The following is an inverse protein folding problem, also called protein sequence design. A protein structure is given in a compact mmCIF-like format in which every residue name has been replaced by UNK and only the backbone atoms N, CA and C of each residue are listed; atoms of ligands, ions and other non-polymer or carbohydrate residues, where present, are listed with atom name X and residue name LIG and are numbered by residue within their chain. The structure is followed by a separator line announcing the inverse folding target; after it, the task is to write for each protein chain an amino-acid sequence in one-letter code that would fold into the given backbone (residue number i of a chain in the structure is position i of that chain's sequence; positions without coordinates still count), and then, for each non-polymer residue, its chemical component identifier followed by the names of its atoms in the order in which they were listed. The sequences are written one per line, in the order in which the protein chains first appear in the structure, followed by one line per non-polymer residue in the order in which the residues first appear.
data_IF_827905509505
#
_entry.id   IF_827905509505
#
_cell.length_a   1.000
_cell.length_b   1.000
_cell.length_c   1.000
_cell.angle_alpha   90.00
_cell.angle_beta   90.00
_cell.angle_gamma   90.00
#
_symmetry.space_group_name_H-M   'P 1'
#
loop_
_entity.id
_entity.type
_entity.pdbx_description
1 polymer ?
#
# COMPACT_ATOMS: atom_id res chain seq x y z
N UNK A 1 -36.77 25.88 -14.77
CA UNK A 1 -35.03 26.25 -14.96
C UNK A 1 -34.23 25.18 -14.47
N UNK A 2 -33.47 24.53 -14.83
CA UNK A 2 -33.22 23.12 -14.88
C UNK A 2 -31.50 23.51 -14.97
N UNK A 3 -31.09 23.28 -13.36
CA UNK A 3 -29.53 23.75 -13.28
C UNK A 3 -28.98 22.64 -13.30
N UNK A 4 -28.59 22.27 -14.70
CA UNK A 4 -27.85 21.04 -15.05
C UNK A 4 -26.71 21.54 -14.86
N UNK A 5 -25.50 21.35 -14.19
CA UNK A 5 -24.18 21.48 -13.54
C UNK A 5 -23.64 20.90 -13.94
N UNK A 6 -22.49 21.06 -14.52
CA UNK A 6 -21.35 19.68 -14.91
C UNK A 6 -20.76 18.72 -14.09
N UNK A 7 -20.86 17.91 -13.59
CA UNK A 7 -20.39 16.78 -12.86
C UNK A 7 -19.36 15.80 -13.61
N UNK A 8 -19.63 16.10 -15.18
CA UNK A 8 -18.87 15.02 -16.58
C UNK A 8 -17.72 14.46 -15.92
N UNK A 9 -16.67 15.26 -15.63
CA UNK A 9 -15.00 14.49 -15.77
C UNK A 9 -14.90 13.58 -14.02
N UNK A 10 -15.50 13.48 -13.01
CA UNK A 10 -14.97 12.20 -12.08
C UNK A 10 -15.82 11.48 -12.41
N UNK A 11 -17.21 11.27 -13.38
CA UNK A 11 -17.73 10.14 -13.45
C UNK A 11 -17.52 9.09 -14.36
N UNK A 12 -16.69 9.72 -15.06
CA UNK A 12 -15.76 9.52 -16.76
C UNK A 12 -14.66 8.70 -15.73
N UNK A 13 -13.94 8.99 -15.00
CA UNK A 13 -12.77 8.17 -14.50
C UNK A 13 -12.99 7.04 -13.76
N UNK A 14 -14.47 7.00 -12.48
CA UNK A 14 -15.13 6.09 -12.21
C UNK A 14 -15.56 5.01 -13.39
N UNK A 15 -15.54 4.83 -14.57
CA UNK A 15 -16.05 3.95 -15.43
C UNK A 15 -14.48 3.15 -15.58
N UNK A 16 -13.43 3.68 -15.34
CA UNK A 16 -11.52 2.93 -15.81
C UNK A 16 -11.28 2.40 -14.55
N UNK A 17 -11.56 1.23 -14.00
CA UNK A 17 -10.53 1.37 -12.72
C UNK A 17 -9.05 1.24 -13.12
N UNK A 18 -8.58 0.57 -14.47
CA UNK A 18 -7.53 0.62 -14.52
C UNK A 18 -6.65 1.83 -14.75
N UNK A 19 -7.18 2.97 -14.98
CA UNK A 19 -6.44 4.64 -14.89
C UNK A 19 -6.53 5.05 -13.70
N UNK A 20 -7.95 4.73 -12.61
CA UNK A 20 -7.98 5.11 -11.14
C UNK A 20 -7.12 4.73 -10.47
N UNK A 21 -6.68 3.02 -10.94
CA UNK A 21 -5.33 2.86 -9.99
C UNK A 21 -3.81 3.23 -10.41
N UNK A 22 -4.20 3.58 -11.36
CA UNK A 22 -2.39 4.70 -12.19
C UNK A 22 -2.45 5.72 -11.23
N UNK A 23 -3.78 6.22 -10.93
CA UNK A 23 -3.50 7.46 -10.41
C UNK A 23 -4.11 7.84 -8.77
N UNK A 24 -4.15 6.50 -8.34
CA UNK A 24 -4.65 6.03 -6.45
C UNK A 24 -3.09 5.83 -6.18
N UNK A 25 -2.59 4.62 -6.32
CA UNK A 25 -1.40 4.55 -6.39
C UNK A 25 0.12 5.22 -6.30
N UNK A 26 0.54 5.66 -6.92
CA UNK A 26 1.25 6.83 -6.99
C UNK A 26 0.95 7.81 -5.46
N UNK A 27 -0.27 8.38 -5.39
CA UNK A 27 -0.43 9.18 -4.32
C UNK A 27 -0.15 8.40 -3.15
N UNK A 28 -0.88 6.80 -2.68
CA UNK A 28 -0.23 6.39 -1.62
C UNK A 28 0.97 6.10 -1.61
N UNK A 29 1.51 5.50 -2.34
CA UNK A 29 3.04 5.38 -2.05
C UNK A 29 4.18 6.65 -1.89
N UNK A 30 3.63 7.61 -2.79
CA UNK A 30 4.31 8.89 -2.37
C UNK A 30 4.19 9.69 -1.67
N UNK A 31 2.76 10.86 -1.92
CA UNK A 31 1.78 11.91 -1.60
C UNK A 31 2.06 11.62 -0.25
N UNK A 32 1.18 10.46 0.64
CA UNK A 32 0.93 10.40 2.16
C UNK A 32 2.20 9.84 2.68
N UNK A 33 3.36 9.67 2.34
CA UNK A 33 4.41 9.52 2.85
C UNK A 33 5.21 11.02 2.99
N UNK A 34 4.80 11.63 1.85
CA UNK A 34 5.77 12.66 1.79
C UNK A 34 7.17 12.76 1.33
N UNK A 35 7.50 11.05 0.48
CA UNK A 35 8.76 11.07 0.16
C UNK A 35 8.88 11.67 -1.22
N UNK A 36 8.24 11.89 -1.87
CA UNK A 36 7.44 13.02 -3.19
C UNK A 36 6.47 14.32 -2.43
N UNK A 37 7.15 15.58 -2.77
CA UNK A 37 5.75 16.64 -2.46
C UNK A 37 4.67 16.65 -3.57
N UNK A 38 3.61 16.55 -2.87
CA UNK A 38 2.45 16.35 -3.60
C UNK A 38 1.94 16.69 -5.34
N UNK A 39 2.66 18.33 -4.95
CA UNK A 39 2.72 19.05 -6.37
C UNK A 39 3.36 18.33 -7.28
N UNK A 40 4.77 17.69 -6.56
CA UNK A 40 5.90 17.33 -8.33
C UNK A 40 5.16 15.89 -8.82
N UNK A 41 4.24 15.28 -7.86
CA UNK A 41 3.42 14.62 -8.77
C UNK A 41 2.74 14.51 -9.63
N UNK A 42 2.12 15.44 -10.14
CA UNK A 42 1.38 16.06 -11.15
C UNK A 42 2.40 16.69 -12.47
N UNK A 43 3.60 16.63 -12.55
CA UNK A 43 4.09 17.01 -12.79
C UNK A 43 4.37 15.90 -14.58
N UNK A 44 4.11 16.20 -16.07
CA UNK A 44 4.01 14.79 -16.67
C UNK A 44 4.94 13.83 -16.57
N UNK A 45 6.18 13.97 -16.33
CA UNK A 45 7.41 13.42 -16.55
C UNK A 45 7.78 12.56 -15.37
N UNK A 46 7.25 12.86 -14.36
CA UNK A 46 6.94 12.28 -12.81
C UNK A 46 5.67 11.71 -12.30
N UNK A 47 5.04 12.07 -12.60
CA UNK A 47 3.45 11.13 -12.76
C UNK A 47 3.72 10.36 -13.86
N UNK A 48 4.25 10.13 -15.04
CA UNK A 48 4.09 9.16 -16.18
C UNK A 48 5.36 7.95 -15.15
N UNK A 49 6.50 8.02 -14.95
CA UNK A 49 6.98 7.59 -13.92
C UNK A 49 6.40 6.84 -12.44
N UNK A 50 5.77 7.31 -11.53
CA UNK A 50 5.01 7.15 -10.60
C UNK A 50 3.72 6.33 -10.82
N UNK A 51 2.90 6.44 -11.92
CA UNK A 51 2.50 5.61 -12.89
C UNK A 51 2.74 4.11 -13.15
N UNK A 52 4.15 4.28 -13.53
CA UNK A 52 4.46 2.98 -14.67
C UNK A 52 5.46 2.41 -13.05
N UNK A 53 6.04 2.66 -12.19
CA UNK A 53 6.24 2.48 -10.81
C UNK A 53 4.88 1.67 -9.90
N UNK A 54 4.64 2.64 -9.65
CA UNK A 54 3.21 2.59 -8.27
C UNK A 54 1.92 1.82 -8.96
N UNK A 55 1.79 2.59 -10.33
CA UNK A 55 0.18 2.15 -10.95
C UNK A 55 0.43 1.18 -11.58
N UNK A 56 1.08 0.75 -12.63
CA UNK A 56 1.19 -0.83 -13.11
C UNK A 56 1.69 -2.20 -11.39
N UNK A 57 2.53 -1.60 -10.86
CA UNK A 57 2.43 -2.31 -9.61
C UNK A 57 1.24 -2.49 -8.83
N UNK A 58 0.97 -1.77 -8.71
CA UNK A 58 -0.96 -2.07 -7.82
C UNK A 58 -1.85 -3.18 -9.14
N UNK A 59 -2.13 -2.57 -10.65
CA UNK A 59 -2.61 -2.84 -11.26
C UNK A 59 -2.19 -4.82 -11.44
N UNK A 60 -0.95 -5.06 -11.39
CA UNK A 60 -0.21 -6.16 -11.85
C UNK A 60 -0.74 -7.03 -10.99
N UNK A 61 -0.05 -6.60 -9.35
CA UNK A 61 -0.93 -7.36 -8.28
C UNK A 61 -2.27 -7.76 -8.11
N UNK A 62 -3.07 -6.65 -8.25
CA UNK A 62 -4.33 -7.01 -8.43
C UNK A 62 -4.86 -7.69 -9.40
N UNK A 63 -4.40 -7.43 -10.93
CA UNK A 63 -4.80 -8.52 -11.70
C UNK A 63 -4.52 -9.89 -11.53
N UNK A 64 -2.92 -10.46 -11.39
CA UNK A 64 -3.07 -11.86 -10.91
C UNK A 64 -3.49 -12.31 -9.73
N UNK A 65 -3.44 -11.44 -8.56
CA UNK A 65 -4.63 -11.67 -7.40
C UNK A 65 -5.81 -12.05 -8.11
N UNK A 66 -6.87 -11.44 -8.64
CA UNK A 66 -7.97 -11.77 -9.64
C UNK A 66 -7.79 -13.18 -10.58
N UNK A 67 -6.89 -13.12 -11.12
CA UNK A 67 -6.99 -14.49 -12.46
C UNK A 67 -6.34 -15.77 -11.69
N UNK A 68 -5.89 -15.50 -10.44
CA UNK A 68 -5.22 -16.29 -10.12
C UNK A 68 -5.88 -17.11 -8.85
N UNK A 69 -7.60 -16.38 -8.69
CA UNK A 69 -8.73 -16.35 -7.53
C UNK A 69 -7.70 -16.19 -6.29
N UNK A 70 -6.66 -15.48 -6.14
CA UNK A 70 -6.85 -15.54 -4.54
C UNK A 70 -7.02 -14.35 -3.46
N UNK A 71 -7.19 -15.17 -2.47
CA UNK A 71 -7.55 -14.22 -1.25
C UNK A 71 -7.05 -13.21 -0.94
N UNK A 72 -7.68 -12.34 -0.68
CA UNK A 72 -6.97 -11.31 0.29
C UNK A 72 -5.30 -10.98 1.16
N UNK A 73 -4.93 -12.34 1.47
CA UNK A 73 -4.01 -12.99 2.23
C UNK A 73 -2.53 -12.73 0.97
N UNK A 74 -3.38 -13.42 -0.58
CA UNK A 74 -2.84 -13.50 -1.18
C UNK A 74 -2.00 -12.42 -2.48
N UNK A 75 -3.22 -11.10 -2.03
CA UNK A 75 -2.92 -9.98 -2.80
C UNK A 75 -1.69 -9.38 -1.73
N UNK A 76 -1.91 -9.53 -0.21
CA UNK A 76 -0.97 -8.88 0.67
C UNK A 76 0.30 -9.06 0.22
N UNK A 77 0.58 -10.59 0.02
CA UNK A 77 1.84 -11.29 -0.29
C UNK A 77 2.39 -10.88 -1.48
N UNK A 78 1.76 -10.42 -2.40
CA UNK A 78 1.86 -9.51 -4.19
C UNK A 78 2.12 -8.51 -3.54
N UNK A 79 1.89 -7.52 -2.49
CA UNK A 79 2.60 -6.60 -2.04
C UNK A 79 3.53 -6.40 -1.33
N UNK A 80 3.74 -6.99 -0.81
CA UNK A 80 5.29 -7.86 -0.20
C UNK A 80 6.52 -8.15 -1.34
N UNK A 81 5.93 -8.69 -2.41
CA UNK A 81 6.70 -9.22 -3.17
C UNK A 81 7.23 -7.55 -4.00
N UNK A 82 6.12 -7.07 -4.45
CA UNK A 82 5.97 -5.42 -5.03
C UNK A 82 6.68 -4.83 -4.38
N UNK A 83 7.28 -4.35 -2.78
CA UNK A 83 7.74 -3.99 -1.80
C UNK A 83 9.32 -4.02 -1.93
N UNK A 84 9.54 -5.67 -1.77
CA UNK A 84 10.93 -6.19 -2.05
C UNK A 84 11.23 -5.96 -3.65
N UNK A 85 10.51 -5.64 -4.61
CA UNK A 85 10.89 -5.77 -5.71
C UNK A 85 11.80 -3.73 -6.26
N UNK A 86 11.03 -3.46 -5.70
CA UNK A 86 10.75 -1.84 -5.41
C UNK A 86 12.19 -1.44 -4.75
N UNK A 87 12.02 -1.62 -3.34
CA UNK A 87 13.06 -1.51 -2.48
C UNK A 87 14.60 -1.58 -2.17
N UNK A 88 14.55 -3.31 -3.07
CA UNK A 88 15.89 -3.70 -2.83
C UNK A 88 16.42 -3.73 -4.49
N UNK A 89 15.43 -4.12 -5.12
CA UNK A 89 15.85 -4.23 -7.05
C UNK A 89 16.07 -3.00 -7.79
N UNK A 90 14.93 -2.14 -7.20
CA UNK A 90 14.87 -0.95 -8.15
C UNK A 90 15.19 0.44 -7.22
N UNK A 91 14.78 0.81 -6.35
CA UNK A 91 15.47 1.86 -5.35
C UNK A 91 16.74 1.30 -4.81
N UNK A 92 17.15 0.07 -4.41
CA UNK A 92 17.56 0.05 -3.39
C UNK A 92 18.35 0.69 -2.51
N UNK A 93 17.25 1.26 -1.80
CA UNK A 93 17.17 1.91 -0.30
C UNK A 93 17.63 0.63 0.47
N UNK A 94 17.15 -0.54 0.37
CA UNK A 94 17.52 -1.20 1.75
C UNK A 94 19.46 -1.43 1.63
N UNK A 95 19.74 -1.21 0.96
CA UNK A 95 21.46 -1.00 0.43
C UNK A 95 22.07 0.50 0.63
N UNK A 96 21.29 1.54 0.94
CA UNK A 96 21.56 2.54 0.50
C UNK A 96 22.54 3.60 1.45
N UNK A 97 23.31 3.72 1.97
CA UNK A 97 23.44 4.40 3.33
C UNK A 97 23.64 5.81 3.36
N UNK A 98 23.49 6.82 2.66
CA UNK A 98 23.33 7.28 2.43
C UNK A 98 21.11 7.84 2.73
N UNK A 99 20.62 7.18 2.07
CA UNK A 99 19.50 7.14 2.51
C UNK A 99 18.58 6.67 3.87
N UNK A 100 19.77 5.90 4.12
CA UNK A 100 19.50 5.34 5.89
C UNK A 100 19.49 7.04 6.72
N UNK A 101 20.76 7.84 6.31
CA UNK A 101 20.99 8.76 7.47
C UNK A 101 19.96 9.94 7.10
N UNK A 102 19.68 10.01 5.97
CA UNK A 102 18.62 11.12 5.52
C UNK A 102 17.85 11.18 5.90
N UNK A 103 16.89 9.50 6.04
CA UNK A 103 15.50 9.45 6.69
C UNK A 103 15.60 9.13 7.97
N UNK A 104 16.79 9.00 8.50
CA UNK A 104 16.74 9.05 10.41
C UNK A 104 17.22 7.81 10.93
N UNK A 105 17.29 6.85 10.22
CA UNK A 105 17.19 5.59 10.58
C UNK A 105 18.36 5.16 11.11
N UNK A 106 19.12 5.78 9.89
CA UNK A 106 21.10 5.93 10.23
C UNK A 106 21.39 4.02 9.95
N UNK A 107 22.16 3.54 10.28
CA UNK A 107 23.00 2.33 10.17
C UNK A 107 22.38 1.44 11.28
N UNK A 108 21.27 1.37 12.24
CA UNK A 108 20.98 0.66 13.47
C UNK A 108 20.84 -0.67 13.15
N UNK A 109 20.60 -1.22 11.96
CA UNK A 109 20.44 -2.48 11.72
C UNK A 109 21.05 -2.77 10.43
N UNK A 110 22.31 -2.97 10.17
CA UNK A 110 23.03 -3.40 9.09
C UNK A 110 23.53 -4.67 9.49
N UNK A 111 23.02 -5.62 8.18
CA UNK A 111 23.66 -6.78 7.89
C UNK A 111 24.05 -7.26 6.48
N UNK A 112 25.12 -7.54 6.62
CA UNK A 112 25.96 -7.55 5.21
C UNK A 112 25.15 -6.76 4.43
N UNK A 113 25.90 -5.22 4.24
CA UNK A 113 24.99 -4.29 3.33
C UNK A 113 23.64 -3.66 3.54
N UNK A 114 22.80 -4.69 4.12
CA UNK A 114 21.22 -4.59 4.19
C UNK A 114 20.97 -4.19 5.76
N UNK A 115 19.99 -2.81 5.43
CA UNK A 115 19.54 -2.17 6.68
C UNK A 115 18.00 -2.64 6.85
N UNK A 116 17.90 -3.80 8.08
CA UNK A 116 17.18 -4.53 7.70
C UNK A 116 15.53 -4.22 8.58
N UNK A 117 15.56 -3.10 9.44
CA UNK A 117 15.14 -2.24 10.33
C UNK A 117 14.15 -1.57 9.05
N UNK A 118 14.60 -1.05 7.79
CA UNK A 118 14.16 -0.79 6.84
C UNK A 118 13.91 -0.83 5.85
N UNK A 119 14.30 -2.23 5.46
CA UNK A 119 13.37 -2.78 4.50
C UNK A 119 12.45 -3.59 4.90
N UNK A 120 12.24 -3.73 6.44
CA UNK A 120 10.69 -4.51 6.82
C UNK A 120 9.98 -3.06 6.67
N UNK A 121 10.16 -1.85 7.57
CA UNK A 121 9.15 -1.13 7.47
C UNK A 121 9.37 -0.85 5.63
N UNK A 122 9.94 -0.68 4.76
CA UNK A 122 9.58 -0.07 3.60
C UNK A 122 8.47 -1.17 3.15
N UNK A 123 8.99 -2.22 2.79
CA UNK A 123 8.10 -3.63 2.51
C UNK A 123 6.85 -3.50 2.94
N UNK A 124 6.70 -3.03 4.50
CA UNK A 124 5.31 -3.33 4.94
C UNK A 124 4.55 -1.61 4.38
N UNK A 125 5.27 -0.96 4.60
CA UNK A 125 4.45 0.43 3.94
C UNK A 125 3.90 0.22 2.27
N UNK A 126 4.66 -0.38 1.20
CA UNK A 126 4.26 -0.63 0.06
C UNK A 126 3.21 -1.86 -0.18
N UNK A 127 3.14 -2.70 0.83
CA UNK A 127 2.18 -3.92 0.69
C UNK A 127 1.00 -3.11 1.28
N UNK A 128 1.00 -2.60 2.41
CA UNK A 128 0.00 -1.91 3.32
C UNK A 128 -0.91 -0.74 2.48
N UNK A 129 -0.07 0.16 2.01
CA UNK A 129 -0.43 1.60 1.12
C UNK A 129 -0.63 1.12 -0.27
N UNK A 130 0.60 1.26 -0.70
CA UNK A 130 1.05 1.29 -1.96
C UNK A 130 0.09 0.20 -2.68
N UNK A 131 -0.15 -0.91 -1.98
CA UNK A 131 -0.54 -1.96 -2.75
C UNK A 131 -2.25 -2.36 -2.24
N UNK A 132 -2.40 -2.70 -0.89
CA UNK A 132 -3.76 -3.25 -0.53
C UNK A 132 -4.56 -2.18 -0.94
N UNK A 133 -4.15 -0.58 0.04
CA UNK A 133 -5.36 -0.03 0.49
C UNK A 133 -5.31 0.68 -1.41
N UNK A 134 -4.31 0.91 -1.82
CA UNK A 134 -4.97 1.72 -3.36
C UNK A 134 -5.52 0.60 -4.50
N UNK A 135 -5.83 -0.37 -3.97
CA UNK A 135 -6.81 -1.60 -4.16
C UNK A 135 -8.18 -1.41 -4.13
N UNK A 136 -7.98 -1.90 -2.73
CA UNK A 136 -9.45 -1.66 -2.15
C UNK A 136 -10.10 -0.54 -2.28
N UNK A 137 -9.62 1.03 -2.62
CA UNK A 137 -10.14 2.04 -2.58
C UNK A 137 -10.96 1.88 -3.60
N UNK A 138 -10.09 1.63 -4.98
CA UNK A 138 -10.22 1.46 -6.56
C UNK A 138 -11.40 0.48 -6.21
N UNK A 139 -11.42 -0.71 -5.70
CA UNK A 139 -12.70 -1.93 -5.71
C UNK A 139 -13.80 -0.84 -5.03
N UNK A 140 -13.58 -0.24 -4.58
CA UNK A 140 -15.02 0.58 -3.22
C UNK A 140 -15.11 1.47 -4.01
N UNK A 141 -14.77 2.26 -4.92
CA UNK A 141 -14.84 3.43 -5.65
C UNK A 141 -15.66 3.64 -6.87
N UNK A 142 -15.34 2.03 -7.74
CA UNK A 142 -16.05 1.12 -8.48
C UNK A 142 -16.20 -0.23 -8.18
N UNK A 143 -17.17 -0.37 -7.56
CA UNK A 143 -17.86 -1.78 -7.03
C UNK A 143 -18.26 -2.73 -8.18
N UNK A 144 -18.56 -2.27 -9.65
CA UNK A 144 -18.88 -3.00 -10.09
C UNK A 144 -17.65 -3.71 -11.41
N UNK A 145 -16.59 -3.25 -11.07
CA UNK A 145 -15.17 -3.67 -11.63
C UNK A 145 -14.59 -4.73 -10.45
N UNK A 146 -14.91 -4.94 -9.61
CA UNK A 146 -14.41 -5.94 -8.52
C UNK A 146 -14.05 -7.02 -8.84
N UNK A 147 -14.97 -8.02 -9.40
CA UNK A 147 -15.48 -9.06 -9.69
C UNK A 147 -15.11 -9.50 -11.34
N UNK A 148 -14.56 -7.95 -11.46
CA UNK A 148 -14.18 -8.37 -13.19
C UNK A 148 -12.73 -8.24 -13.61
N UNK A 149 -11.61 -8.49 -14.46
CA UNK A 149 -10.50 -7.54 -14.76
C UNK A 149 -10.75 -6.44 -15.07
N UNK A 150 -9.56 -5.36 -14.61
CA UNK A 150 -9.57 -3.89 -14.82
C UNK A 150 -8.92 -4.23 -16.62
N UNK A 151 -8.01 -4.83 -16.54
CA UNK A 151 -7.23 -5.04 -18.12
C UNK A 151 -7.25 -6.25 -18.38
N UNK A 152 -7.47 -5.95 -19.64
CA UNK A 152 -7.22 -7.44 -21.00
C UNK A 152 -5.75 -7.45 -20.64
N UNK A 153 -5.67 -9.56 -21.52
CA UNK A 153 -4.26 -9.81 -21.05
C UNK A 153 -3.17 -8.73 -21.68
N UNK A 154 -3.66 -7.97 -22.66
CA UNK A 154 -2.63 -6.76 -23.47
C UNK A 154 -2.18 -5.91 -22.81
N UNK A 155 -3.28 -5.47 -21.95
CA UNK A 155 -2.69 -4.57 -20.92
C UNK A 155 -2.18 -4.76 -19.79
N UNK A 156 -2.18 -5.51 -19.16
CA UNK A 156 -1.43 -6.43 -18.21
C UNK A 156 -0.38 -7.12 -18.78
N UNK A 157 0.25 -7.50 -19.65
CA UNK A 157 1.31 -7.61 -20.71
C UNK A 157 2.15 -6.07 -20.84
N UNK A 158 1.60 -5.21 -21.05
CA UNK A 158 2.13 -3.79 -21.58
C UNK A 158 2.69 -3.40 -19.80
N UNK A 159 1.24 -3.53 -18.71
CA UNK A 159 1.88 -3.03 -16.99
C UNK A 159 2.98 -3.87 -16.44
N UNK A 160 3.15 -5.35 -17.07
CA UNK A 160 3.84 -6.05 -16.43
C UNK A 160 5.31 -5.66 -16.99
N UNK A 161 5.46 -4.96 -18.65
CA UNK A 161 6.76 -5.15 -18.87
C UNK A 161 7.06 -3.17 -18.97
N UNK A 162 6.49 -2.93 -18.70
CA UNK A 162 6.54 -0.92 -18.04
C UNK A 162 7.59 -1.43 -16.83
N UNK A 163 6.75 -1.85 -15.84
CA UNK A 163 7.45 -2.55 -14.42
C UNK A 163 8.61 -2.90 -15.04
N UNK A 164 8.90 -4.30 -15.31
CA UNK A 164 10.21 -4.28 -15.09
C UNK A 164 11.61 -3.83 -16.22
N UNK A 165 10.75 -2.42 -17.03
CA UNK A 165 11.61 -1.78 -17.47
C UNK A 165 12.00 -0.23 -17.07
N UNK A 166 11.46 -0.10 -16.07
CA UNK A 166 11.58 1.02 -15.00
C UNK A 166 13.00 1.17 -14.32
N UNK A 167 13.28 0.04 -13.94
CA UNK A 167 14.82 0.04 -12.99
C UNK A 167 15.72 0.45 -14.39
N UNK A 168 15.68 -0.16 -15.47
CA UNK A 168 16.87 0.81 -16.41
C UNK A 168 16.59 2.19 -17.12
N UNK A 169 15.49 2.92 -16.67
CA UNK A 169 15.36 3.89 -17.51
C UNK A 169 15.51 5.31 -16.44
N UNK A 170 15.37 4.71 -14.97
CA UNK A 170 15.60 5.89 -14.25
C UNK A 170 17.14 5.94 -13.24
N UNK A 171 17.46 7.50 -13.33
CA UNK A 171 18.71 7.25 -13.23
C UNK A 171 19.52 7.34 -11.62
N UNK A 172 18.42 7.30 -10.86
CA UNK A 172 19.23 6.96 -9.31
C UNK A 172 20.03 6.34 -8.95
N UNK A 173 20.39 5.13 -9.83
CA UNK A 173 20.96 3.81 -9.48
C UNK A 173 22.38 3.43 -9.63
N UNK A 174 22.99 4.59 -9.85
CA UNK A 174 24.42 4.70 -10.05
C UNK A 174 25.33 3.97 -9.35
N UNK A 175 24.84 3.77 -7.90
CA UNK A 175 25.31 2.83 -6.59
C UNK A 175 24.56 2.01 -6.68
N UNK A 176 25.13 0.46 -7.28
CA UNK A 176 25.18 -0.81 -7.07
C UNK A 176 25.64 -1.46 -5.55
N UNK A 177 24.68 -2.04 -5.05
CA UNK A 177 25.48 -2.67 -4.35
C UNK A 177 26.15 -3.97 -4.98
N UNK A 178 26.73 -4.78 -3.63
CA UNK A 178 27.38 -6.44 -4.04
C UNK A 178 26.52 -7.26 -5.09
N UNK A 179 26.85 -8.04 -6.32
CA UNK A 179 25.83 -9.09 -7.07
C UNK A 179 25.36 -9.44 -6.34
N UNK A 180 25.94 -10.09 -5.58
CA UNK A 180 25.37 -10.93 -4.85
C UNK A 180 24.05 -10.82 -3.69
N UNK A 181 24.25 -9.51 -3.37
CA UNK A 181 23.08 -8.73 -2.58
C UNK A 181 21.85 -8.59 -3.50
N UNK A 182 22.29 -8.15 -4.49
CA UNK A 182 21.19 -7.94 -5.81
C UNK A 182 20.70 -9.77 -6.29
N UNK A 183 21.59 -10.78 -6.24
CA UNK A 183 20.86 -12.00 -6.62
C UNK A 183 20.13 -12.37 -5.22
N UNK A 184 20.80 -12.11 -4.37
CA UNK A 184 20.08 -12.42 -2.87
C UNK A 184 18.59 -11.93 -2.80
N UNK A 185 18.34 -10.49 -2.98
CA UNK A 185 17.66 -10.45 -3.54
C UNK A 185 16.40 -10.86 -4.33
N UNK A 186 16.85 -10.75 -5.34
CA UNK A 186 16.15 -11.57 -6.37
C UNK A 186 15.65 -13.39 -6.10
N UNK A 187 16.52 -13.51 -5.51
CA UNK A 187 16.01 -15.01 -5.18
C UNK A 187 14.75 -14.87 -3.90
N UNK A 188 15.05 -13.71 -2.86
CA UNK A 188 14.00 -13.52 -1.99
C UNK A 188 12.39 -12.74 -2.59
N UNK A 189 12.92 -12.46 -3.70
CA UNK A 189 11.55 -11.92 -4.30
C UNK A 189 10.71 -12.88 -4.85
N UNK A 190 11.74 -13.92 -5.84
CA UNK A 190 10.61 -15.26 -6.07
C UNK A 190 10.52 -15.95 -5.06
N UNK A 191 11.01 -16.02 -4.33
CA UNK A 191 10.57 -16.78 -3.00
C UNK A 191 9.16 -16.59 -2.32
N UNK A 192 9.23 -14.75 -2.37
CA UNK A 192 7.79 -14.39 -1.71
C UNK A 192 6.99 -14.41 -2.56
N UNK A 193 7.04 -14.17 -4.08
CA UNK A 193 5.86 -14.69 -5.04
C UNK A 193 5.45 -16.07 -4.91
N UNK A 194 6.69 -16.92 -4.88
CA UNK A 194 6.07 -18.17 -5.29
C UNK A 194 4.92 -18.44 -3.87
N UNK A 195 5.81 -18.07 -2.22
CA UNK A 195 4.96 -18.07 -1.32
C UNK A 195 3.38 -17.99 -1.94
N UNK A 196 3.14 -16.69 -2.21
CA UNK A 196 1.99 -16.14 -2.49
C UNK A 196 1.19 -16.47 -3.24
N UNK A 197 2.07 -17.92 -4.51
CA UNK A 197 0.71 -18.68 -5.35
C UNK A 197 0.29 -19.95 -4.27
N UNK A 198 1.44 -20.06 -3.41
CA UNK A 198 1.49 -21.54 -2.38
C UNK A 198 0.22 -21.20 -1.81
N UNK A 199 -0.05 -20.14 -1.30
CA UNK A 199 -0.70 -19.56 0.40
C UNK A 199 -1.87 -18.64 -0.41
N UNK A 200 -1.73 -18.17 -1.24
CA UNK A 200 -2.91 -17.12 -1.67
C UNK A 200 -4.58 -17.59 -1.92
N UNK A 201 -4.38 -18.70 -2.56
CA UNK A 201 -5.70 -19.76 -2.76
C UNK A 201 -5.74 -20.53 -1.34
N UNK A 202 -5.39 -20.63 -0.31
CA UNK A 202 -5.97 -21.22 1.11
C UNK A 202 -7.33 -20.99 1.37
N UNK A 203 -7.92 -21.97 1.63
CA UNK A 203 -9.40 -21.33 2.48
C UNK A 203 -8.88 -20.20 3.55
N UNK A 204 -9.44 -19.42 3.71
CA UNK A 204 -9.25 -18.78 5.03
C UNK A 204 -10.60 -18.91 6.10
N UNK A 205 -10.41 -19.80 7.21
CA UNK A 205 -11.54 -20.14 7.91
C UNK A 205 -12.18 -18.87 8.40
N UNK A 206 -13.09 -18.55 7.27
CA UNK A 206 -13.97 -17.71 7.83
C UNK A 206 -15.19 -18.03 8.68
N UNK A 207 -15.32 -17.18 9.90
CA UNK A 207 -16.03 -17.79 11.19
C UNK A 207 -16.94 -18.00 10.54
N UNK A 208 -18.17 -18.44 10.70
CA UNK A 208 -19.57 -18.44 10.60
C UNK A 208 -20.10 -17.36 11.54
N UNK A 209 -20.29 -16.40 11.42
CA UNK A 209 -20.88 -15.22 12.55
C UNK A 209 -22.32 -15.23 11.82
N UNK A 210 -23.26 -15.41 12.71
CA UNK A 210 -24.54 -14.99 11.82
C UNK A 210 -25.04 -14.16 11.36
N UNK A 211 -25.53 -13.98 10.38
CA UNK A 211 -25.92 -12.53 9.96
C UNK A 211 -26.62 -11.88 10.86
N UNK A 212 -26.37 -10.45 11.63
CA UNK A 212 -26.38 -9.62 12.43
C UNK A 212 -25.57 -9.01 13.52
N UNK A 213 -24.51 -9.58 13.57
CA UNK A 213 -23.59 -8.69 14.00
C UNK A 213 -22.86 -7.19 13.51
N UNK A 214 -23.20 -6.43 14.52
CA UNK A 214 -22.89 -4.92 13.70
C UNK A 214 -21.31 -4.93 13.54
N UNK A 215 -20.88 -4.81 12.37
CA UNK A 215 -19.37 -4.05 11.90
C UNK A 215 -18.65 -3.16 13.06
N UNK A 216 -17.53 -3.64 13.73
CA UNK A 216 -17.30 -3.40 15.19
C UNK A 216 -16.72 -1.96 14.65
N UNK A 217 -16.78 -0.74 15.11
CA UNK A 217 -16.42 0.50 15.12
C UNK A 217 -14.95 0.54 15.59
N UNK A 218 -14.47 -0.19 16.81
CA UNK A 218 -12.93 -0.39 16.67
C UNK A 218 -12.38 -0.20 16.24
N UNK A 219 -12.50 -1.36 14.46
CA UNK A 219 -11.37 -1.71 14.07
C UNK A 219 -10.27 -0.15 13.50
N UNK A 220 -10.93 0.38 12.61
CA UNK A 220 -10.31 1.88 12.66
C UNK A 220 -9.48 2.21 13.34
N UNK A 221 -9.48 2.21 14.59
CA UNK A 221 -8.81 2.87 15.89
C UNK A 221 -7.69 1.61 15.93
N UNK A 222 -7.70 0.40 15.95
CA UNK A 222 -6.61 -0.71 15.80
C UNK A 222 -5.45 -0.38 14.88
N UNK A 223 -6.48 -0.42 13.25
CA UNK A 223 -5.37 0.03 12.34
C UNK A 223 -4.82 1.46 12.67
N UNK A 224 -5.00 2.65 12.83
CA UNK A 224 -4.66 3.67 13.60
C UNK A 224 -3.22 3.22 14.46
N UNK A 225 -3.82 2.40 15.64
CA UNK A 225 -2.76 2.13 16.26
C UNK A 225 -1.60 1.36 16.00
N UNK A 226 -2.13 0.47 15.37
CA UNK A 226 -0.67 -0.43 15.11
C UNK A 226 0.09 0.65 13.56
N UNK A 227 -0.30 1.70 13.42
CA UNK A 227 0.62 2.48 11.77
C UNK A 227 1.30 2.85 12.87
N UNK A 228 0.46 3.87 13.64
CA UNK A 228 1.19 5.03 14.70
C UNK A 228 2.44 4.57 15.16
N UNK A 229 1.83 3.23 16.38
CA UNK A 229 3.07 2.59 16.86
C UNK A 229 4.12 1.80 15.65
N UNK A 230 3.89 1.18 14.91
CA UNK A 230 4.86 0.93 13.97
C UNK A 230 6.03 2.00 13.30
N UNK A 231 5.19 3.07 12.93
CA UNK A 231 5.86 4.37 12.66
C UNK A 231 7.04 5.00 13.64
N UNK A 232 6.19 5.40 14.72
CA UNK A 232 7.01 5.69 16.05
C UNK A 232 7.82 4.61 16.24
N UNK A 233 8.14 3.54 16.64
CA UNK A 233 8.83 2.94 16.53
C UNK A 233 10.16 2.57 15.80
N UNK A 234 10.00 2.66 14.57
CA UNK A 234 10.67 2.79 13.31
C UNK A 234 11.43 3.83 13.09
N UNK A 235 11.34 4.93 13.84
CA UNK A 235 12.39 6.11 13.63
C UNK A 235 12.45 5.94 14.78
N UNK A 236 12.31 5.74 16.00
CA UNK A 236 13.15 6.08 17.29
C UNK A 236 14.02 4.88 18.25
N UNK A 237 13.39 3.48 17.56
CA UNK A 237 14.03 2.31 18.03
C UNK A 237 15.34 2.42 17.93
N UNK A 238 16.23 2.76 17.37
CA UNK A 238 17.53 3.40 17.05
C UNK A 238 18.44 3.98 18.74
N UNK A 239 17.18 4.93 18.98
CA UNK A 239 17.89 5.60 20.19
C UNK A 239 17.39 5.33 21.54
N UNK A 240 16.89 3.66 21.29
CA UNK A 240 16.42 3.39 23.05
C UNK A 240 17.43 2.50 23.29
N UNK A 241 18.91 1.96 22.79
CA UNK A 241 20.40 1.51 22.58
C UNK A 241 19.73 -0.32 23.05
N UNK A 242 18.16 -0.92 22.58
CA UNK A 242 18.02 -1.67 22.38
C UNK A 242 18.91 -2.84 21.17
N UNK A 243 19.26 -4.14 21.18
CA UNK A 243 19.87 -4.76 20.64
C UNK A 243 19.14 -4.73 18.82
N UNK A 244 19.86 -4.51 17.57
CA UNK A 244 19.28 -4.19 16.89
C UNK A 244 18.29 -5.53 16.47
N UNK A 245 18.14 -6.35 16.60
CA UNK A 245 17.47 -7.56 16.34
C UNK A 245 16.35 -7.64 16.98
N UNK A 246 16.37 -7.00 18.58
CA UNK A 246 14.93 -6.62 19.67
C UNK A 246 14.52 -5.85 19.02
N UNK A 247 14.84 -4.61 18.71
CA UNK A 247 14.67 -3.28 17.93
C UNK A 247 13.42 -3.12 16.92
N UNK A 248 14.56 -4.51 16.14
CA UNK A 248 13.49 -4.57 14.71
C UNK A 248 12.36 -5.32 15.43
N UNK A 249 12.42 -5.97 15.76
CA UNK A 249 11.27 -7.46 16.48
C UNK A 249 9.99 -5.97 17.10
N UNK A 250 10.24 -5.22 17.66
CA UNK A 250 9.66 -4.07 18.59
C UNK A 250 8.73 -3.07 17.29
N UNK A 251 9.75 -3.18 16.48
CA UNK A 251 8.94 -1.89 15.25
C UNK A 251 8.04 -2.66 14.64
N UNK A 252 7.98 -3.92 14.27
CA UNK A 252 7.39 -4.96 12.97
C UNK A 252 6.32 -5.52 13.99
N UNK A 253 6.28 -5.29 15.19
CA UNK A 253 5.24 -6.42 16.32
C UNK A 253 4.30 -5.63 15.90
N UNK A 254 3.79 -4.27 16.47
CA UNK A 254 2.01 -3.64 16.06
C UNK A 254 1.33 -4.05 14.75
N UNK A 255 2.34 -4.38 13.31
CA UNK A 255 2.21 -4.78 11.98
C UNK A 255 1.63 -6.12 12.60
N UNK A 256 2.21 -7.03 12.82
CA UNK A 256 2.23 -8.55 12.96
C UNK A 256 0.65 -8.60 14.25
N UNK A 257 0.66 -7.79 14.59
CA UNK A 257 -0.88 -7.56 15.94
C UNK A 257 -1.73 -7.29 15.04
N UNK A 258 -2.00 -6.39 13.67
CA UNK A 258 -2.27 -5.65 13.24
C UNK A 258 -3.27 -7.17 12.18
N UNK A 259 -1.63 -7.48 11.52
CA UNK A 259 -2.11 -8.70 10.31
C UNK A 259 -2.85 -10.09 11.39
N UNK A 260 -2.75 -10.21 12.62
CA UNK A 260 -3.52 -11.45 13.69
C UNK A 260 -4.88 -10.81 13.81
N UNK A 261 -4.65 -9.69 14.41
CA UNK A 261 -6.43 -9.40 15.51
C UNK A 261 -7.12 -8.74 14.35
N UNK A 262 -6.97 -8.31 13.54
CA UNK A 262 -7.80 -7.45 12.03
C UNK A 262 -8.71 -8.72 11.63
N UNK A 263 -8.35 -9.58 11.57
CA UNK A 263 -9.16 -10.60 10.97
C UNK A 263 -9.97 -11.29 11.36
N UNK A 264 -9.80 -11.43 12.92
CA UNK A 264 -10.41 -12.64 13.90
C UNK A 264 -11.02 -11.45 14.17
N UNK A 265 -11.12 -10.17 14.49
CA UNK A 265 -12.62 -9.37 14.57
C UNK A 265 -13.11 -9.07 13.65
N UNK A 266 -12.97 -8.86 12.45
CA UNK A 266 -13.67 -8.75 11.21
C UNK A 266 -14.93 -9.75 11.34
N UNK A 267 -15.72 -8.53 10.43
CA UNK A 267 -17.26 -9.89 10.15
C UNK A 267 -17.49 -9.33 8.95
N UNK A 268 -17.48 -8.22 7.99
CA UNK A 268 -17.77 -8.11 6.74
C UNK A 268 -16.24 -8.57 5.78
N UNK A 269 -15.33 -8.22 6.52
CA UNK A 269 -14.11 -9.14 5.50
C UNK A 269 -13.39 -7.43 5.01
N UNK A 270 -12.35 -7.92 4.28
CA UNK A 270 -10.97 -6.97 3.75
C UNK A 270 -11.68 -5.81 2.75
N UNK A 271 -13.05 -6.35 1.73
CA UNK A 271 -13.52 -5.60 1.21
C UNK A 271 -15.04 -5.54 1.58
N UNK A 272 -15.48 -5.09 2.91
CA UNK A 272 -16.76 -5.45 3.13
C UNK A 272 -16.36 -3.70 4.04
N UNK A 273 -17.61 -3.44 4.92
CA UNK A 273 -16.86 -1.96 5.90
C UNK A 273 -16.00 -2.01 6.74
N UNK A 274 -15.69 -3.36 7.21
CA UNK A 274 -14.56 -3.35 8.00
C UNK A 274 -13.26 -3.00 7.31
N UNK A 275 -13.29 -3.53 5.82
CA UNK A 275 -11.93 -2.77 5.42
C UNK A 275 -12.04 -1.60 5.00
N UNK A 276 -12.91 -0.94 4.43
CA UNK A 276 -13.15 0.40 4.49
C UNK A 276 -12.95 1.33 6.23
N UNK A 277 -12.82 0.50 7.27
CA UNK A 277 -12.70 1.35 8.77
C UNK A 277 -11.32 0.89 8.97
N UNK A 278 -10.71 0.30 8.33
CA UNK A 278 -9.33 -0.56 8.33
C UNK A 278 -8.10 0.52 7.77
N UNK A 279 -8.77 0.91 6.38
CA UNK A 279 -8.66 1.64 5.51
C UNK A 279 -8.40 3.19 5.86
N UNK A 280 -9.65 3.81 6.52
CA UNK A 280 -9.67 4.45 7.06
C UNK A 280 -8.89 5.29 8.25
N UNK A 281 -8.62 4.56 9.31
CA UNK A 281 -7.71 4.34 10.21
C UNK A 281 -6.37 4.16 10.30
N UNK A 282 -5.92 4.15 8.43
CA UNK A 282 -4.54 4.05 7.95
C UNK A 282 -4.22 5.54 7.56
N UNK A 283 -5.22 5.86 6.87
CA UNK A 283 -5.85 7.22 6.15
C UNK A 283 -5.64 8.37 7.39
N UNK A 284 -6.04 7.77 8.25
CA UNK A 284 -6.14 8.59 9.61
C UNK A 284 -4.84 9.50 10.18
N UNK A 285 -4.09 8.13 10.40
CA UNK A 285 -2.78 7.89 10.84
C UNK A 285 -1.77 9.59 9.66
N UNK A 286 -2.00 9.08 8.49
CA UNK A 286 -1.35 9.92 7.67
C UNK A 286 -2.05 11.46 7.07
N UNK A 287 -2.77 11.52 7.14
CA UNK A 287 -3.71 13.17 7.75
C UNK A 287 -3.02 13.47 8.76
N UNK A 288 -2.85 13.14 9.76
CA UNK A 288 -2.13 13.45 11.19
C UNK A 288 -0.81 14.14 11.58
N UNK A 289 -0.43 12.74 10.22
CA UNK A 289 1.50 12.99 9.67
C UNK A 289 1.57 14.13 8.80
N UNK A 290 0.82 14.31 8.25
CA UNK A 290 0.80 15.17 7.06
C UNK A 290 0.49 16.57 7.16
N UNK A 291 -0.15 16.49 8.31
CA UNK A 291 -0.56 18.20 9.27
C UNK A 291 0.50 18.18 10.47
N UNK A 292 1.24 17.67 10.52
CA UNK A 292 2.18 17.37 11.74
C UNK A 292 3.21 18.06 10.83
N UNK A 293 3.84 17.18 9.94
CA UNK A 293 5.02 17.97 9.14
C UNK A 293 4.57 19.21 8.24
N UNK A 294 3.44 19.27 8.19
CA UNK A 294 2.77 21.01 7.52
C UNK A 294 3.15 21.84 8.48
N UNK A 295 2.98 21.57 9.28
CA UNK A 295 3.31 22.80 10.79
C UNK A 295 4.95 23.01 10.86
N UNK A 296 5.53 21.86 10.36
CA UNK A 296 7.13 21.70 10.71
C UNK A 296 7.88 22.40 9.45
N UNK A 297 7.11 23.11 8.41
CA UNK A 297 7.83 24.17 7.41
C UNK A 297 6.81 23.37 6.04
N UNK A 298 6.68 21.72 6.24
CA UNK A 298 6.45 21.56 4.96
C UNK A 298 5.24 21.53 4.13
N UNK A 299 4.80 23.30 3.96
CA UNK A 299 3.56 23.24 3.74
C UNK A 299 3.09 22.47 2.60
N UNK A 300 3.42 22.02 1.41
CA UNK A 300 3.20 21.01 0.29
C UNK A 300 2.16 20.12 0.69
N UNK A 301 3.00 19.56 2.04
CA UNK A 301 1.79 18.44 2.85
C UNK A 301 0.59 18.22 3.04
N UNK A 302 0.47 20.03 2.96
CA UNK A 302 -1.31 20.43 3.45
C UNK A 302 -2.31 19.52 2.36
N UNK A 303 -1.79 19.36 1.12
CA UNK A 303 -3.04 19.09 0.11
C UNK A 303 -2.51 18.09 -0.13
N UNK A 304 -1.56 16.99 0.63
CA UNK A 304 -1.67 15.40 1.12
C UNK A 304 -2.84 15.01 2.04
N UNK A 305 -2.61 16.11 3.14
CA UNK A 305 -3.90 15.56 4.56
C UNK A 305 -5.21 16.50 3.81
N UNK A 306 -5.33 16.97 3.01
CA UNK A 306 -6.26 17.14 2.21
C UNK A 306 -7.42 16.29 1.75
N UNK A 307 -6.35 16.01 0.88
CA UNK A 307 -7.02 14.72 -0.21
C UNK A 307 -7.13 13.75 0.52
N UNK A 308 -6.43 13.07 1.49
CA UNK A 308 -6.79 11.56 2.05
C UNK A 308 -7.51 12.05 3.38
N UNK A 309 -8.00 13.21 3.78
CA UNK A 309 -9.24 13.44 4.28
C UNK A 309 -10.23 13.73 3.97
N UNK A 310 -10.19 13.87 2.68
CA UNK A 310 -11.30 14.22 1.90
C UNK A 310 -11.67 12.73 1.12
N UNK A 311 -10.78 11.88 0.50
CA UNK A 311 -11.20 10.21 0.62
C UNK A 311 -11.07 9.66 1.91
N UNK A 312 -11.01 9.71 3.06
CA UNK A 312 -11.25 8.73 4.11
C UNK A 312 -12.88 9.09 4.12
N UNK A 313 -13.58 10.59 4.78
CA UNK A 313 -14.75 10.78 4.94
C UNK A 313 -15.44 10.64 3.63
N UNK A 314 -15.13 10.19 2.27
CA UNK A 314 -15.85 9.88 1.15
C UNK A 314 -16.44 8.44 1.13
N UNK A 315 -15.26 7.37 1.61
CA UNK A 315 -15.35 6.08 1.62
C UNK A 315 -16.07 5.81 3.10
N UNK A 316 -15.95 6.12 3.82
CA UNK A 316 -16.56 6.11 5.55
C UNK A 316 -18.14 6.53 5.21
N UNK A 317 -18.34 7.34 4.09
CA UNK A 317 -19.93 7.91 3.62
C UNK A 317 -20.23 6.78 2.74
N UNK A 318 -19.91 6.22 2.12
CA UNK A 318 -20.50 5.70 0.88
C UNK A 318 -20.43 3.99 1.41
N UNK A 319 -19.49 3.57 2.80
CA UNK A 319 -19.46 2.48 3.20
C UNK A 319 -20.69 1.50 3.25
N UNK A 320 -21.74 2.35 3.37
CA UNK A 320 -23.17 1.36 3.65
C UNK A 320 -23.88 0.59 2.95
N UNK A 321 -23.34 1.67 1.26
CA UNK A 321 -23.96 1.01 0.23
C UNK A 321 -22.85 -0.29 -0.51
N UNK A 322 -22.08 -0.19 -0.03
CA UNK A 322 -21.19 -1.58 -0.36
C UNK A 322 -21.83 -2.25 0.26
N UNK A 323 -22.59 -2.15 1.70
CA UNK A 323 -23.10 -3.31 2.73
C UNK A 323 -24.39 -4.22 1.54
N UNK A 324 -24.88 -3.32 0.95
CA UNK A 324 -26.12 -3.33 -0.09
C UNK A 324 -25.92 -4.02 -0.74
N UNK A 325 -25.03 -4.13 -1.76
CA UNK A 325 -24.24 -4.59 -2.89
C UNK A 325 -23.54 -5.56 -2.89
N UNK A 326 -22.94 -6.18 -1.47
CA UNK A 326 -22.06 -7.54 -1.49
C UNK A 326 -22.98 -8.44 -2.42
N UNK A 327 -22.68 -9.29 -2.99
CA UNK A 327 -23.81 -10.41 -3.48
C UNK A 327 -23.54 -11.45 -2.56
N UNK A 328 -24.85 -11.90 -2.34
CA UNK A 328 -24.98 -13.27 -1.48
C UNK A 328 -24.20 -14.10 -1.69
N UNK A 329 -23.24 -14.65 -1.27
CA UNK A 329 -22.34 -16.14 -1.50
C UNK A 329 -23.13 -16.86 -1.06
N UNK A 330 -24.31 -17.52 -2.18
CA UNK A 330 -24.61 -18.73 -2.23
C UNK A 330 -23.97 -19.83 -2.83
#
# INVERSE_FOLDING_TARGET
MRRTGRSWDVEAMTRFPALLILLVAPFFGEGLSGSSPPLELLTPWKLAYMAALYGCGALVCREVAHRCRFRFAGLVMLGVAYGVWEEALVDRYWFFPQFWADSGIGAYSVVRHTNVLLAGHLTVFHAAISICASVLVVEWLVPRARHRPWAGRPGLAVAGLVLAVTPVIYGEFDKRPPATVLVAAGMLLAAVVVTAFLLGRRPVAVPSRGRGSRPRRGLGWLAFACVCAHWVLTYTVAETGLAWPLGVALSLLPVAAGLLLIPRVAVTGPYGSDGVRVVVGLLAFFVLLDLLVTVLGRYDMMLSAVVAAWLARHLYRRRDAVEQHAPALS
#
